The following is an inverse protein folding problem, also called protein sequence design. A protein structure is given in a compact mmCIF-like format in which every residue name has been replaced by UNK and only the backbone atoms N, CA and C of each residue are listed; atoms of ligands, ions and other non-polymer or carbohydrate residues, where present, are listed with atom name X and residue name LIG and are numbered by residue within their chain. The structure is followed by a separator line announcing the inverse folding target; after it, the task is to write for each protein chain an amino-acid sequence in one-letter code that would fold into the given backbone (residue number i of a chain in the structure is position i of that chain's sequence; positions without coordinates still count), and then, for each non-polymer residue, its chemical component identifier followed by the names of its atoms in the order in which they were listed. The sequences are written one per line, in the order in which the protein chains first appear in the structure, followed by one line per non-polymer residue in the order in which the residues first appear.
data_IF_976657501252
#
_entry.id   IF_976657501252
#
_cell.length_a   1.000
_cell.length_b   1.000
_cell.length_c   1.000
_cell.angle_alpha   90.00
_cell.angle_beta   90.00
_cell.angle_gamma   90.00
#
_symmetry.space_group_name_H-M   'P 1'
#
loop_
_entity.id
_entity.type
_entity.pdbx_description
1 polymer ?
#
# COMPACT_ATOMS: atom_id res chain seq x y z
N UNK A 1 -1.93 -1.92 26.21
CA UNK A 1 -2.41 -2.89 25.66
C UNK A 1 -1.10 -2.59 24.21
N UNK A 2 -1.07 -3.68 23.59
CA UNK A 2 0.29 -3.10 22.58
C UNK A 2 -0.38 -2.76 21.30
N UNK A 3 -0.31 -1.64 20.79
CA UNK A 3 -0.33 -0.90 19.17
C UNK A 3 0.38 -2.32 18.63
N UNK A 4 -0.93 -2.60 17.61
CA UNK A 4 -0.66 -3.56 16.41
C UNK A 4 -0.72 -2.50 15.61
N UNK A 5 -0.92 -1.35 15.18
CA UNK A 5 -0.32 -0.20 14.26
C UNK A 5 0.03 1.00 14.79
N UNK A 6 1.76 1.26 14.34
CA UNK A 6 1.28 2.69 14.68
C UNK A 6 2.09 3.35 13.58
N UNK A 7 1.69 4.73 13.41
CA UNK A 7 2.46 5.76 12.25
C UNK A 7 2.11 6.72 12.27
N UNK A 8 3.26 7.42 12.44
CA UNK A 8 3.86 9.07 13.44
C UNK A 8 4.46 9.59 12.02
N UNK A 9 3.36 10.88 11.47
CA UNK A 9 4.28 12.14 10.99
C UNK A 9 4.80 11.86 9.67
N UNK A 10 3.88 10.81 9.18
CA UNK A 10 3.90 10.14 7.78
C UNK A 10 3.75 11.15 6.77
N UNK A 11 4.44 11.30 5.83
CA UNK A 11 4.36 12.15 4.72
C UNK A 11 4.33 11.30 3.58
N UNK A 12 3.74 11.40 2.10
CA UNK A 12 4.10 10.72 1.15
C UNK A 12 3.45 11.77 -0.08
N UNK A 13 4.61 12.16 -1.20
CA UNK A 13 4.77 13.35 -1.90
C UNK A 13 4.95 12.57 -3.65
N UNK A 14 4.04 13.14 -4.25
CA UNK A 14 4.51 12.77 -5.94
C UNK A 14 4.91 14.21 -6.67
N UNK A 15 6.26 13.53 -7.68
CA UNK A 15 6.48 14.52 -8.35
C UNK A 15 5.89 14.61 -9.93
N UNK A 16 5.26 15.34 -10.13
CA UNK A 16 3.98 15.17 -11.62
C UNK A 16 4.76 16.22 -12.67
N UNK A 17 4.58 15.74 -13.60
CA UNK A 17 5.10 16.39 -14.38
C UNK A 17 4.00 17.33 -15.07
N UNK A 18 4.08 18.42 -15.17
CA UNK A 18 3.11 19.59 -15.65
C UNK A 18 2.87 19.56 -16.62
N UNK A 19 2.00 18.54 -17.85
CA UNK A 19 1.68 18.98 -19.17
C UNK A 19 1.29 20.57 -19.67
N UNK A 20 2.08 21.19 -20.12
CA UNK A 20 1.73 22.65 -20.72
C UNK A 20 0.66 21.83 -21.69
N UNK A 21 -0.42 22.48 -22.35
CA UNK A 21 -1.13 22.56 -23.42
C UNK A 21 -0.55 22.82 -24.62
N UNK A 22 0.13 22.52 -25.86
CA UNK A 22 0.47 23.54 -27.03
C UNK A 22 1.62 22.67 -27.66
N UNK A 23 1.61 22.29 -28.56
CA UNK A 23 2.46 21.95 -29.78
C UNK A 23 3.43 22.19 -29.64
N UNK A 24 4.11 23.85 -29.70
CA UNK A 24 5.17 24.68 -29.17
C UNK A 24 5.58 24.26 -27.64
N UNK A 25 5.15 24.16 -26.70
CA UNK A 25 5.33 24.33 -25.47
C UNK A 25 5.92 22.59 -25.02
N UNK A 26 5.19 21.70 -26.12
CA UNK A 26 5.52 20.25 -25.79
C UNK A 26 7.18 19.92 -26.20
N UNK A 27 7.70 20.72 -27.15
CA UNK A 27 9.29 20.75 -27.67
C UNK A 27 9.86 21.00 -26.52
N UNK A 28 9.51 22.71 -26.04
CA UNK A 28 10.00 23.44 -24.99
C UNK A 28 10.77 22.43 -23.36
N UNK A 29 9.23 21.41 -23.36
CA UNK A 29 9.31 20.79 -22.15
C UNK A 29 10.04 19.53 -22.18
N UNK A 30 10.51 19.21 -23.42
CA UNK A 30 11.78 18.18 -23.53
C UNK A 30 13.33 18.88 -23.19
N UNK A 31 13.18 19.92 -22.76
CA UNK A 31 14.02 20.85 -21.51
C UNK A 31 14.44 21.07 -20.89
N UNK A 32 13.00 21.77 -20.11
CA UNK A 32 12.60 22.22 -19.00
C UNK A 32 11.50 21.77 -18.46
N UNK A 33 11.22 20.38 -18.06
CA UNK A 33 10.16 19.38 -16.82
C UNK A 33 9.87 20.28 -15.91
N UNK A 34 8.50 21.40 -16.03
CA UNK A 34 8.10 21.75 -14.58
C UNK A 34 7.27 20.63 -13.81
N UNK A 35 8.19 20.67 -12.56
CA UNK A 35 7.45 19.05 -11.85
C UNK A 35 6.20 20.22 -10.80
N UNK A 36 5.01 19.53 -10.54
CA UNK A 36 4.24 19.84 -9.20
C UNK A 36 4.24 19.02 -8.10
N UNK A 37 4.43 18.95 -7.38
CA UNK A 37 4.37 18.56 -5.88
C UNK A 37 3.32 18.06 -5.58
N UNK A 38 2.64 16.64 -5.40
CA UNK A 38 1.16 16.26 -5.17
C UNK A 38 1.24 15.38 -3.70
N UNK A 39 0.78 16.07 -3.04
CA UNK A 39 0.67 15.84 -1.28
C UNK A 39 -0.47 14.87 -1.55
N UNK A 40 0.28 13.55 -1.55
CA UNK A 40 -0.50 12.06 -1.45
C UNK A 40 -0.81 12.18 0.01
N UNK A 41 -0.49 12.04 1.01
CA UNK A 41 -0.20 12.23 2.17
C UNK A 41 0.19 13.21 2.97
N UNK A 42 -0.10 13.81 4.12
CA UNK A 42 0.76 15.12 4.39
C UNK A 42 0.65 15.01 5.90
N UNK A 43 1.28 14.49 6.66
CA UNK A 43 1.29 14.43 8.05
C UNK A 43 0.37 13.64 8.91
N UNK A 44 0.18 12.50 8.41
CA UNK A 44 -0.82 11.61 9.31
C UNK A 44 0.14 10.94 10.32
N UNK A 45 -0.91 10.77 11.50
CA UNK A 45 -0.42 9.85 12.51
C UNK A 45 -1.90 9.28 12.97
N UNK A 46 -1.50 7.86 13.57
CA UNK A 46 -2.74 7.27 14.20
C UNK A 46 -2.09 6.01 14.48
N UNK A 47 -2.99 5.71 15.71
CA UNK A 47 -2.09 4.33 16.47
C UNK A 47 -3.66 3.22 16.42
N UNK A 48 -3.30 1.92 15.97
CA UNK A 48 -4.97 0.86 16.17
C UNK A 48 -4.19 -0.19 16.79
N UNK A 49 -4.78 -1.04 17.55
CA UNK A 49 -4.87 -1.46 18.65
C UNK A 49 -5.22 -3.11 18.10
N UNK A 50 -4.43 -4.01 19.03
CA UNK A 50 -4.82 -5.43 18.48
C UNK A 50 -6.71 -5.79 18.64
N UNK A 51 -6.49 -6.38 17.59
CA UNK A 51 -8.84 -6.64 17.98
C UNK A 51 -9.28 -5.46 17.10
N UNK A 52 -8.85 -4.65 16.84
CA UNK A 52 -9.28 -3.22 16.46
C UNK A 52 -10.19 -3.38 15.08
N UNK A 53 -10.86 -2.79 14.52
CA UNK A 53 -11.84 -2.99 13.22
C UNK A 53 -11.65 -1.54 12.84
N UNK A 54 -10.74 -0.99 12.11
CA UNK A 54 -10.63 0.81 11.64
C UNK A 54 -11.00 0.99 10.17
N UNK A 55 -11.90 1.80 9.69
CA UNK A 55 -12.28 2.07 8.48
C UNK A 55 -11.80 4.04 8.08
N UNK A 56 -10.86 3.74 7.26
CA UNK A 56 -10.67 4.70 6.46
C UNK A 56 -11.72 5.49 5.75
N UNK A 57 -12.13 6.71 6.18
CA UNK A 57 -13.23 7.79 5.57
C UNK A 57 -13.00 8.43 4.81
N UNK A 58 -13.30 9.52 3.72
CA UNK A 58 -12.96 10.46 2.85
C UNK A 58 -12.98 10.35 1.73
N UNK A 59 -13.26 11.96 1.37
CA UNK A 59 -13.22 11.96 -0.27
C UNK A 59 -12.30 11.50 -0.97
N UNK A 60 -12.46 10.94 -2.56
CA UNK A 60 -11.36 10.47 -3.05
C UNK A 60 -10.14 11.93 -3.04
N UNK A 61 -9.01 11.09 -3.15
CA UNK A 61 -7.92 11.57 -3.70
C UNK A 61 -7.45 11.65 -1.95
N UNK A 62 -7.74 11.69 -1.01
CA UNK A 62 -7.97 12.05 0.50
C UNK A 62 -6.35 11.14 0.98
N UNK A 63 -5.76 10.37 0.61
CA UNK A 63 -4.62 9.41 0.81
C UNK A 63 -5.01 8.31 0.84
N UNK A 64 -6.51 7.62 1.32
CA UNK A 64 -6.76 6.22 1.84
C UNK A 64 -5.95 5.53 0.83
N UNK A 65 -6.28 5.30 0.01
CA UNK A 65 -5.30 4.08 -0.61
C UNK A 65 -3.92 4.22 -0.86
N UNK A 66 -3.26 5.31 -0.22
CA UNK A 66 -1.56 5.38 -0.77
C UNK A 66 -0.87 5.03 0.96
N UNK A 67 -2.17 5.35 2.07
CA UNK A 67 -1.74 5.07 3.37
C UNK A 67 -1.91 3.48 3.34
N UNK A 68 -2.74 2.46 2.99
CA UNK A 68 -2.62 1.31 2.96
C UNK A 68 -1.73 0.70 2.25
N UNK A 69 -1.42 1.40 0.83
CA UNK A 69 -0.08 0.70 0.31
C UNK A 69 1.16 0.99 0.86
N UNK A 70 1.13 2.27 1.90
CA UNK A 70 2.44 2.38 2.61
C UNK A 70 2.06 0.91 4.15
N UNK A 71 1.29 0.75 4.90
CA UNK A 71 0.78 -0.40 5.49
C UNK A 71 1.04 -1.36 5.06
N UNK A 72 1.22 -1.90 4.24
CA UNK A 72 1.32 -2.97 3.44
C UNK A 72 2.87 -3.00 3.18
N UNK A 73 3.46 -2.04 2.84
CA UNK A 73 5.05 -2.30 2.47
C UNK A 73 5.06 -2.42 1.05
N UNK A 74 4.21 -2.00 0.36
CA UNK A 74 3.91 -1.47 -1.55
C UNK A 74 4.91 -0.16 -1.55
N UNK A 75 4.17 1.00 -0.55
CA UNK A 75 5.35 2.41 -0.74
C UNK A 75 6.16 2.59 0.20
N UNK A 76 7.13 3.12 -0.13
CA UNK A 76 8.13 3.96 1.03
C UNK A 76 7.53 5.74 0.97
N UNK A 77 7.15 5.48 2.90
CA UNK A 77 6.95 6.95 2.88
C UNK A 77 8.21 8.02 2.76
N UNK A 78 8.02 8.95 2.75
CA UNK A 78 8.72 10.24 2.14
C UNK A 78 9.42 10.70 3.55
N UNK A 79 8.44 10.94 4.45
CA UNK A 79 9.20 10.86 5.79
C UNK A 79 8.45 10.21 6.68
N UNK A 80 8.29 10.59 8.13
CA UNK A 80 7.57 10.00 9.28
C UNK A 80 8.03 8.03 9.22
N UNK A 81 7.74 7.29 10.35
CA UNK A 81 7.77 6.07 10.63
C UNK A 81 6.18 5.40 10.54
N UNK A 82 6.16 4.05 10.11
CA UNK A 82 5.66 3.08 10.41
C UNK A 82 5.67 2.16 11.23
N UNK A 83 5.28 1.26 11.90
CA UNK A 83 5.18 0.20 12.21
C UNK A 83 4.43 -0.73 12.36
N UNK A 84 3.90 -2.19 11.97
CA UNK A 84 3.01 -2.82 12.21
C UNK A 84 3.30 -3.99 12.57
N UNK A 85 2.89 -4.57 13.74
CA UNK A 85 3.17 -5.74 14.59
C UNK A 85 4.84 -5.81 14.67
N UNK A 86 5.54 -5.01 14.88
CA UNK A 86 6.95 -4.27 15.01
C UNK A 86 7.48 -4.85 14.42
N UNK A 87 7.22 -4.70 12.82
CA UNK A 87 7.99 -4.86 11.67
C UNK A 87 7.81 -2.96 11.13
N UNK A 88 9.28 -2.97 10.48
CA UNK A 88 8.66 -1.69 9.66
C UNK A 88 8.46 -1.88 7.74
N UNK A 89 7.09 -2.13 7.66
CA UNK A 89 6.78 -2.79 6.15
C UNK A 89 7.60 -2.41 5.13
N UNK A 90 8.28 -1.66 4.97
CA UNK A 90 9.17 -1.26 3.41
C UNK A 90 10.21 -1.59 3.85
N UNK A 91 11.27 -2.19 5.15
CA UNK A 91 12.18 -2.32 5.48
C UNK A 91 12.36 -3.88 5.51
N UNK A 92 11.27 -4.10 5.95
CA UNK A 92 11.53 -5.92 6.34
C UNK A 92 10.48 -6.78 5.39
N UNK A 93 9.51 -6.05 4.58
CA UNK A 93 8.94 -7.06 3.78
C UNK A 93 9.06 -8.36 2.85
N UNK A 94 10.07 -8.72 3.24
CA UNK A 94 9.98 -10.54 2.69
C UNK A 94 9.64 -11.01 4.19
N UNK A 95 9.58 -10.49 5.34
CA UNK A 95 8.94 -11.11 6.74
C UNK A 95 7.64 -10.56 6.88
N UNK A 96 7.45 -9.75 6.40
CA UNK A 96 5.93 -9.06 6.75
C UNK A 96 5.26 -9.39 6.31
N UNK A 97 5.20 -9.56 4.90
CA UNK A 97 4.10 -10.40 4.09
C UNK A 97 3.69 -11.13 4.02
N UNK A 98 4.29 -12.01 4.83
CA UNK A 98 4.03 -13.54 5.23
C UNK A 98 2.69 -13.19 6.51
N UNK A 99 2.83 -11.97 7.31
CA UNK A 99 2.03 -11.96 8.81
C UNK A 99 0.32 -10.66 8.11
N UNK A 100 0.38 -10.99 6.96
CA UNK A 100 -0.68 -9.67 6.53
C UNK A 100 -1.31 -10.53 5.27
N UNK A 101 -2.29 -10.19 5.12
CA UNK A 101 -4.08 -10.29 3.87
C UNK A 101 -3.87 -9.05 3.39
N UNK A 102 -3.70 -8.43 2.31
CA UNK A 102 -4.42 -7.66 1.40
C UNK A 102 -5.03 -7.54 0.60
N UNK A 103 -6.40 -6.81 0.96
CA UNK A 103 -7.18 -7.17 -1.09
C UNK A 103 -7.38 -6.12 -1.42
N UNK A 104 -6.99 -5.51 -2.75
CA UNK A 104 -6.97 -4.06 -3.41
C UNK A 104 -8.16 -4.37 -4.66
N UNK A 105 -8.91 -3.18 -4.20
CA UNK A 105 -10.02 -2.70 -5.24
C UNK A 105 -11.16 -3.71 -5.06
N UNK A 106 -11.99 -4.08 -6.88
CA UNK A 106 -12.68 -5.01 -6.98
C UNK A 106 -12.32 -6.49 -7.91
N UNK A 107 -11.25 -6.27 -8.01
CA UNK A 107 -10.47 -7.79 -8.19
C UNK A 107 -10.18 -8.75 -7.72
N UNK A 108 -11.06 -9.37 -8.00
CA UNK A 108 -10.85 -11.46 -7.40
C UNK A 108 -9.60 -11.17 -7.14
N UNK A 109 -8.95 -11.84 -6.06
CA UNK A 109 -7.67 -12.60 -6.25
C UNK A 109 -7.21 -13.98 -6.72
N UNK A 110 -8.55 -14.52 -7.13
CA UNK A 110 -8.39 -15.38 -7.67
C UNK A 110 -7.99 -15.24 -8.99
N UNK A 111 -7.12 -16.38 -9.74
CA UNK A 111 -7.06 -15.89 -11.05
C UNK A 111 -7.44 -16.54 -12.32
N UNK A 112 -8.51 -15.60 -12.93
CA UNK A 112 -9.90 -15.82 -13.64
C UNK A 112 -9.55 -16.90 -14.98
N UNK A 113 -8.27 -17.37 -15.18
CA UNK A 113 -7.30 -18.07 -16.17
C UNK A 113 -6.95 -19.85 -15.77
N UNK A 114 -7.28 -19.81 -14.51
CA UNK A 114 -7.09 -21.02 -13.90
C UNK A 114 -8.10 -21.44 -12.75
N UNK A 115 -7.98 -22.59 -12.40
CA UNK A 115 -9.37 -23.47 -12.07
C UNK A 115 -8.84 -22.46 -10.41
N UNK A 116 -10.27 -22.78 -9.78
CA UNK A 116 -9.99 -21.94 -7.90
C UNK A 116 -9.17 -22.45 -7.58
N UNK A 117 -9.39 -24.28 -7.49
CA UNK A 117 -8.47 -25.25 -6.56
C UNK A 117 -6.95 -24.71 -6.76
N UNK A 118 -6.48 -24.48 -8.15
CA UNK A 118 -5.28 -24.27 -8.26
C UNK A 118 -4.44 -22.80 -7.67
N UNK A 119 -6.00 -21.45 -7.68
CA UNK A 119 -5.51 -20.43 -6.79
C UNK A 119 -5.27 -20.84 -5.24
N UNK A 120 -6.27 -21.78 -4.42
CA UNK A 120 -5.93 -21.87 -3.63
C UNK A 120 -5.27 -23.07 -3.06
N UNK A 121 -4.37 -23.76 -3.88
CA UNK A 121 -2.98 -24.35 -3.64
C UNK A 121 -1.42 -23.39 -3.85
N UNK A 122 -1.97 -22.70 -4.58
CA UNK A 122 -0.77 -21.44 -4.59
C UNK A 122 -1.10 -20.52 -3.90
N UNK A 123 -1.93 -20.23 -2.97
CA UNK A 123 -2.12 -19.16 -1.96
C UNK A 123 -1.58 -20.10 -0.53
N UNK A 124 -2.33 -21.51 -0.20
CA UNK A 124 -1.40 -22.35 0.52
C UNK A 124 0.18 -22.32 0.91
N UNK A 125 0.55 -22.48 -0.47
CA UNK A 125 2.04 -22.31 -0.61
C UNK A 125 2.81 -21.20 -0.04
N UNK A 126 2.10 -20.38 -0.51
CA UNK A 126 3.26 -18.42 -0.48
C UNK A 126 2.61 -18.43 1.17
N UNK A 127 1.54 -19.09 1.42
CA UNK A 127 1.01 -18.62 2.82
C UNK A 127 1.82 -20.24 4.30
N UNK A 128 2.22 -20.81 3.39
CA UNK A 128 2.77 -22.28 4.15
C UNK A 128 1.73 -22.75 5.12
N UNK A 129 0.68 -23.04 4.87
CA UNK A 129 -0.62 -23.62 5.30
C UNK A 129 -0.38 -25.14 5.23
N UNK A 130 0.18 -25.57 6.52
CA UNK A 130 -0.08 -27.09 6.56
C UNK A 130 -1.16 -27.79 6.14
N UNK A 131 -1.00 -28.89 5.30
CA UNK A 131 -2.06 -30.18 5.05
C UNK A 131 -3.71 -30.07 5.40
N UNK A 132 -3.25 -30.48 6.97
CA UNK A 132 -4.18 -30.38 7.64
C UNK A 132 -4.93 -29.43 7.95
N UNK A 133 -4.77 -28.37 7.58
CA UNK A 133 -5.67 -26.77 8.06
C UNK A 133 -6.20 -26.26 6.49
N UNK A 134 -5.70 -26.98 5.34
CA UNK A 134 -5.86 -26.71 4.00
C UNK A 134 -7.34 -27.25 4.08
N UNK A 135 -7.78 -28.36 4.37
CA UNK A 135 -8.70 -29.65 3.61
C UNK A 135 -10.11 -29.06 4.45
N UNK A 136 -10.07 -28.05 6.20
CA UNK A 136 -11.10 -27.51 6.49
C UNK A 136 -11.71 -26.58 5.91
#
# INVERSE_FOLDING_TARGET
MKNMISVQNVKKYYKIAKRDKGLMQSIRSLFHRKYEIKKAVDDISFEIKKGEIVGFIGPNGAGKSTTIKMLSGILYPDSGNILVNNFIPYKQRKQYVKNIGVVFGQRSQLWWDVPVVDSFELLKDIYKIPDNEYIE
#
